data_IF_684998996590
#
_entry.id   IF_684998996590
#
_cell.length_a   1.000
_cell.length_b   1.000
_cell.length_c   1.000
_cell.angle_alpha   90.00
_cell.angle_beta   90.00
_cell.angle_gamma   90.00
#
_symmetry.space_group_name_H-M   'P 1'
#
loop_
_entity.id
_entity.type
_entity.pdbx_description
1 polymer ?
#
# COMPACT_ATOMS: atom_id res chain seq x y z
N UNK A 1 2.71 17.49 10.85
CA UNK A 1 1.64 16.75 10.85
C UNK A 1 0.49 17.28 9.30
N UNK A 2 0.67 18.55 8.94
CA UNK A 2 -0.68 18.99 7.54
C UNK A 2 0.61 18.37 6.44
N UNK A 3 2.03 18.08 6.24
CA UNK A 3 2.95 17.56 5.01
C UNK A 3 2.36 15.63 5.08
N UNK A 4 2.29 15.42 6.36
CA UNK A 4 1.65 13.69 5.92
C UNK A 4 0.80 13.63 5.74
N UNK A 5 -0.58 14.26 6.43
CA UNK A 5 -1.84 14.44 5.53
C UNK A 5 -1.85 14.92 4.38
N UNK A 6 -1.37 15.73 3.81
CA UNK A 6 -1.10 16.08 2.33
C UNK A 6 -0.98 14.93 1.54
N UNK A 7 0.59 14.36 1.79
CA UNK A 7 0.82 13.63 1.08
C UNK A 7 -0.21 11.91 0.96
N UNK A 8 -0.64 11.85 2.29
CA UNK A 8 -1.70 10.62 2.39
C UNK A 8 -3.20 11.40 1.17
N UNK A 9 -3.49 12.13 1.21
CA UNK A 9 -4.70 13.04 0.64
C UNK A 9 -4.23 12.98 -1.34
N UNK A 10 -2.82 12.98 -1.34
CA UNK A 10 -2.20 12.93 -2.64
C UNK A 10 -2.63 11.42 -3.44
N UNK A 11 -1.89 10.72 -2.30
CA UNK A 11 -1.67 9.33 -3.05
C UNK A 11 -3.31 8.56 -2.70
N UNK A 12 -4.49 8.70 -1.66
CA UNK A 12 -4.91 8.34 -1.75
C UNK A 12 -6.67 9.08 -2.88
N UNK A 13 -5.96 10.15 -3.78
CA UNK A 13 -6.47 10.90 -5.11
C UNK A 13 -5.92 10.08 -6.00
N UNK A 14 -4.74 9.74 -6.54
CA UNK A 14 -4.17 8.93 -7.33
C UNK A 14 -4.52 7.59 -7.33
N UNK A 15 -4.98 7.01 -6.45
CA UNK A 15 -5.39 5.80 -6.26
C UNK A 15 -7.13 5.65 -7.13
N UNK A 16 -7.71 6.58 -6.66
CA UNK A 16 -9.18 6.96 -6.65
C UNK A 16 -9.38 7.51 -8.21
N UNK A 17 -8.46 7.96 -8.30
CA UNK A 17 -8.41 8.39 -9.98
C UNK A 17 -8.03 7.28 -11.27
N UNK A 18 -6.69 6.49 -10.77
CA UNK A 18 -6.74 5.03 -11.39
C UNK A 18 -7.24 4.34 -11.38
N UNK A 19 -8.44 3.93 -10.30
CA UNK A 19 -9.46 3.30 -10.24
C UNK A 19 -10.79 3.17 -11.63
N UNK A 20 -10.38 4.88 -11.93
CA UNK A 20 -11.68 4.93 -12.77
C UNK A 20 -11.72 3.98 -14.18
N UNK A 21 -10.76 3.65 -14.32
CA UNK A 21 -10.50 2.76 -15.27
C UNK A 21 -11.08 1.03 -14.75
N UNK A 22 -12.44 1.01 -14.43
CA UNK A 22 -13.46 0.25 -13.99
C UNK A 22 -13.08 -1.45 -14.80
N UNK A 23 -12.49 -1.53 -16.02
CA UNK A 23 -12.83 -2.75 -16.65
C UNK A 23 -10.99 -3.40 -16.12
N UNK A 24 -10.51 -2.51 -16.17
CA UNK A 24 -9.28 -3.18 -16.23
C UNK A 24 -9.03 -3.39 -14.59
N UNK A 25 -9.30 -2.77 -13.72
CA UNK A 25 -9.53 -2.94 -12.10
C UNK A 25 -10.22 -4.04 -11.63
N UNK A 26 -11.12 -4.18 -12.10
CA UNK A 26 -12.51 -5.48 -11.96
C UNK A 26 -11.30 -7.10 -12.01
N UNK A 27 -10.66 -6.85 -13.37
CA UNK A 27 -9.71 -7.85 -13.64
C UNK A 27 -8.52 -8.66 -12.82
N UNK A 28 -7.90 -7.32 -12.59
CA UNK A 28 -6.81 -7.36 -11.31
C UNK A 28 -7.77 -7.24 -10.04
N UNK A 29 -8.71 -7.00 -9.89
CA UNK A 29 -9.81 -7.56 -8.12
C UNK A 29 -10.08 -8.81 -8.27
N UNK A 30 -10.19 -9.29 -9.55
CA UNK A 30 -10.36 -10.76 -8.96
C UNK A 30 -9.48 -11.55 -9.18
N UNK A 31 -8.05 -11.06 -9.89
CA UNK A 31 -7.20 -12.07 -9.63
C UNK A 31 -6.37 -11.58 -8.21
N UNK A 32 -6.81 -10.88 -7.78
CA UNK A 32 -6.03 -10.61 -6.58
C UNK A 32 -7.20 -11.02 -5.55
N UNK A 33 -8.63 -11.20 -5.29
CA UNK A 33 -9.13 -11.66 -4.46
C UNK A 33 -8.81 -13.24 -4.60
N UNK A 34 -8.63 -13.58 -5.46
CA UNK A 34 -8.50 -15.51 -5.73
C UNK A 34 -6.81 -15.74 -5.02
N UNK A 35 -5.91 -14.97 -5.49
CA UNK A 35 -4.68 -14.90 -4.83
C UNK A 35 -4.91 -14.63 -3.49
N UNK A 36 -5.31 -13.84 -2.26
CA UNK A 36 -5.39 -13.37 -1.74
C UNK A 36 -5.46 -15.04 -0.89
N UNK A 37 -6.65 -15.83 -1.27
CA UNK A 37 -6.64 -16.94 -0.73
C UNK A 37 -5.93 -17.80 -0.30
N UNK A 38 -4.74 -17.60 -1.37
CA UNK A 38 -3.41 -18.50 -1.59
C UNK A 38 -2.73 -18.49 0.10
N UNK A 39 -2.57 -19.95 0.71
CA UNK A 39 -1.45 -19.60 2.03
C UNK A 39 -0.01 -19.31 1.48
N UNK A 40 0.11 -19.40 0.41
CA UNK A 40 1.32 -19.07 -0.29
C UNK A 40 1.61 -17.29 0.25
N UNK A 41 0.34 -16.77 -0.02
CA UNK A 41 0.49 -15.16 0.29
C UNK A 41 0.72 -14.97 2.05
N UNK A 42 0.34 -15.44 2.15
CA UNK A 42 0.46 -15.18 4.09
C UNK A 42 1.81 -14.97 4.73
N UNK A 43 2.97 -16.08 4.23
CA UNK A 43 3.69 -16.11 4.43
C UNK A 43 4.87 -15.12 3.36
N UNK A 44 4.55 -14.36 2.21
CA UNK A 44 4.85 -13.26 1.66
C UNK A 44 4.61 -12.53 1.70
N UNK A 45 3.15 -11.92 2.75
CA UNK A 45 2.58 -10.84 3.25
C UNK A 45 3.71 -10.52 4.91
N UNK A 46 4.04 -12.08 5.37
CA UNK A 46 4.84 -11.49 6.89
C UNK A 46 6.26 -11.22 6.30
N UNK A 47 6.80 -11.32 5.09
CA UNK A 47 7.99 -10.86 5.08
C UNK A 47 7.97 -9.26 4.20
N UNK A 48 6.98 -8.98 3.90
CA UNK A 48 6.74 -7.99 2.79
C UNK A 48 6.23 -6.63 4.31
N UNK A 49 5.37 -7.27 5.10
CA UNK A 49 4.90 -6.41 6.64
C UNK A 49 6.29 -6.20 7.20
N UNK A 50 7.14 -7.12 7.37
CA UNK A 50 8.83 -6.72 7.99
C UNK A 50 9.39 -5.30 7.49
N UNK A 51 9.53 -5.35 6.21
CA UNK A 51 9.85 -4.74 5.33
C UNK A 51 9.48 -3.79 5.25
N UNK A 52 8.08 -3.82 5.15
CA UNK A 52 7.51 -2.38 5.21
C UNK A 52 7.48 -1.53 6.43
N UNK A 53 7.23 -2.23 7.16
CA UNK A 53 7.70 -1.65 9.03
C UNK A 53 9.45 -0.83 9.14
N UNK A 54 10.54 -1.75 8.70
CA UNK A 54 11.40 -1.21 8.88
C UNK A 54 11.87 0.44 7.70
N UNK A 55 10.72 0.13 6.36
CA UNK A 55 11.11 1.77 5.64
C UNK A 55 10.15 2.61 6.29
N UNK A 56 9.13 2.22 7.20
CA UNK A 56 8.42 3.41 7.96
C UNK A 56 9.12 3.62 9.45
N UNK A 57 10.10 2.53 9.71
CA UNK A 57 10.55 3.08 10.95
C UNK A 57 11.67 3.74 10.57
N UNK A 58 12.31 3.66 9.52
CA UNK A 58 13.47 4.35 8.97
C UNK A 58 13.22 6.28 8.23
N UNK A 59 12.02 6.68 7.92
CA UNK A 59 11.12 7.11 7.62
C UNK A 59 10.86 8.33 9.13
N UNK A 60 10.34 7.54 9.91
CA UNK A 60 10.16 7.93 11.01
C UNK A 60 10.61 8.18 11.92
N UNK A 61 11.75 7.41 11.66
CA UNK A 61 13.27 7.67 12.49
C UNK A 61 13.97 9.19 12.10
N UNK A 62 14.24 9.50 10.61
CA UNK A 62 14.62 10.57 9.78
C UNK A 62 13.45 12.05 10.12
N UNK A 63 11.97 11.26 10.37
CA UNK A 63 11.61 12.84 11.02
C UNK A 63 11.48 13.45 12.20
N UNK A 64 11.87 12.12 13.15
CA UNK A 64 12.26 12.64 14.46
C UNK A 64 13.21 12.97 15.00
N UNK A 65 14.30 12.57 14.04
CA UNK A 65 15.84 13.18 14.10
C UNK A 65 15.84 14.79 13.63
N UNK A 66 15.18 15.36 13.07
CA UNK A 66 14.59 16.98 13.34
C UNK A 66 14.13 18.12 14.41
#
# INVERSE_FOLDING_TARGET
MAKLSFIAGVGAGYVLGARAGRERYEQIRRAYDHAKDDPRMQSLAGTLRAQADTAVASVVRELRGR
#
